data_IF_051937080974
#
_entry.id   IF_051937080974
#
_cell.length_a   1.000
_cell.length_b   1.000
_cell.length_c   1.000
_cell.angle_alpha   90.00
_cell.angle_beta   90.00
_cell.angle_gamma   90.00
#
_symmetry.space_group_name_H-M   'P 1'
#
loop_
_entity.id
_entity.type
_entity.pdbx_description
1 polymer ?
#
# COMPACT_ATOMS: atom_id res chain seq x y z
N UNK A 1 23.86 6.90 -30.25
CA UNK A 1 23.52 8.41 -28.90
C UNK A 1 21.95 8.28 -29.53
N UNK A 2 21.13 7.82 -28.63
CA UNK A 2 19.96 7.80 -28.70
C UNK A 2 19.56 9.32 -28.30
N UNK A 3 18.46 9.88 -28.62
CA UNK A 3 18.12 11.03 -28.30
C UNK A 3 17.13 11.45 -27.46
N UNK A 4 16.75 12.40 -27.04
CA UNK A 4 15.99 12.89 -25.76
C UNK A 4 14.63 12.23 -25.56
N UNK A 5 14.25 11.70 -26.87
CA UNK A 5 13.00 11.33 -27.18
C UNK A 5 13.19 9.54 -26.61
N UNK A 6 14.32 9.39 -27.41
CA UNK A 6 14.19 7.16 -27.01
C UNK A 6 14.53 7.22 -25.50
N UNK A 7 15.35 7.92 -25.05
CA UNK A 7 15.47 8.21 -23.32
C UNK A 7 14.19 8.17 -22.53
N UNK A 8 13.60 9.19 -22.96
CA UNK A 8 12.07 8.91 -22.33
C UNK A 8 11.10 7.54 -22.88
N UNK A 9 11.24 7.19 -23.64
CA UNK A 9 10.19 6.13 -24.06
C UNK A 9 10.58 5.12 -23.92
N UNK A 10 12.38 4.79 -23.62
CA UNK A 10 12.73 3.57 -22.73
C UNK A 10 12.49 3.76 -21.42
N UNK A 11 12.23 4.78 -20.59
CA UNK A 11 12.22 4.58 -19.47
C UNK A 11 10.63 4.52 -19.31
N UNK A 12 9.36 4.72 -20.00
CA UNK A 12 7.89 4.93 -19.74
C UNK A 12 7.78 3.01 -20.27
N UNK A 13 8.72 2.20 -21.15
CA UNK A 13 8.69 1.00 -21.81
C UNK A 13 8.66 0.20 -20.30
N UNK A 14 10.21 0.65 -20.01
CA UNK A 14 10.82 -0.16 -18.81
C UNK A 14 10.17 -0.21 -17.35
N UNK A 15 9.37 1.21 -16.98
CA UNK A 15 8.54 1.01 -15.94
C UNK A 15 7.24 0.64 -16.56
N UNK A 16 6.71 0.51 -17.13
CA UNK A 16 5.32 -0.57 -17.83
C UNK A 16 5.62 -1.60 -17.56
N UNK A 17 7.01 -2.12 -17.93
CA UNK A 17 6.81 -3.76 -18.46
C UNK A 17 6.93 -4.31 -16.66
N UNK A 18 7.47 -3.92 -15.94
CA UNK A 18 7.02 -4.20 -14.53
C UNK A 18 5.38 -4.50 -13.96
N UNK A 19 4.86 -3.98 -14.89
CA UNK A 19 3.30 -3.71 -13.94
C UNK A 19 2.95 -5.34 -14.66
N UNK A 20 3.43 -5.76 -15.89
CA UNK A 20 2.92 -6.77 -16.45
C UNK A 20 4.39 -8.35 -15.82
N UNK A 21 4.88 -8.08 -15.06
CA UNK A 21 5.69 -9.20 -14.44
C UNK A 21 5.19 -10.17 -13.20
N UNK A 22 5.35 -11.27 -13.82
CA UNK A 22 5.12 -12.78 -12.95
C UNK A 22 6.29 -13.14 -12.45
N UNK A 23 6.39 -13.39 -11.09
CA UNK A 23 7.37 -14.07 -10.51
C UNK A 23 6.52 -15.03 -9.55
N UNK A 24 7.09 -16.46 -9.55
CA UNK A 24 6.17 -17.31 -8.29
C UNK A 24 4.48 -17.38 -8.23
N UNK A 25 4.32 -17.25 -9.48
CA UNK A 25 2.77 -17.35 -10.33
C UNK A 25 1.91 -16.06 -9.10
N UNK A 26 2.91 -14.92 -8.48
CA UNK A 26 2.30 -13.97 -8.27
C UNK A 26 2.79 -12.42 -9.47
N UNK A 27 1.88 -11.30 -9.42
CA UNK A 27 2.43 -10.37 -9.83
C UNK A 27 3.01 -9.52 -8.88
N UNK A 28 3.64 -8.78 -9.23
CA UNK A 28 4.67 -7.60 -8.70
C UNK A 28 3.31 -6.35 -8.06
N UNK A 29 2.75 -6.27 -8.63
CA UNK A 29 1.56 -5.10 -8.88
C UNK A 29 0.12 -5.43 -9.26
N UNK A 30 -0.42 -5.16 -8.27
CA UNK A 30 -2.25 -5.33 -8.33
C UNK A 30 -2.69 -4.00 -9.20
N UNK A 31 -3.84 -4.34 -10.31
CA UNK A 31 -4.22 -3.34 -10.56
C UNK A 31 -5.41 -3.25 -10.21
N UNK A 32 -6.37 -2.06 -9.83
CA UNK A 32 -7.31 -1.64 -9.10
C UNK A 32 -8.34 -0.85 -9.83
N UNK A 33 -9.52 -1.47 -10.54
CA UNK A 33 -10.51 -0.18 -11.45
C UNK A 33 -10.88 0.33 -11.42
N UNK A 34 -11.12 0.38 -9.35
CA UNK A 34 -12.21 1.62 -9.25
C UNK A 34 -11.08 2.59 -9.18
N UNK A 35 -9.87 3.18 -8.47
CA UNK A 35 -8.99 3.70 -8.71
C UNK A 35 -8.31 4.01 -9.56
N UNK A 36 -8.41 3.02 -10.51
CA UNK A 36 -7.00 3.43 -11.86
C UNK A 36 -5.88 2.90 -11.53
N UNK A 37 -5.90 2.64 -10.13
CA UNK A 37 -3.94 2.62 -9.93
C UNK A 37 -3.86 1.19 -9.68
N UNK A 38 -1.79 1.34 -9.41
CA UNK A 38 -1.43 -0.26 -8.76
C UNK A 38 -1.23 -0.07 -7.64
N UNK A 39 -0.99 -1.47 -6.90
CA UNK A 39 -0.65 -1.44 -5.37
C UNK A 39 0.50 -2.18 -5.69
N UNK A 40 1.35 -2.29 -4.53
CA UNK A 40 1.97 -3.48 -4.64
C UNK A 40 1.45 -4.42 -3.83
N UNK A 41 1.47 -6.16 -4.43
CA UNK A 41 1.16 -7.35 -4.34
C UNK A 41 2.00 -7.81 -3.12
N UNK A 42 1.21 -7.99 -1.95
CA UNK A 42 1.77 -8.42 -0.59
C UNK A 42 1.83 -9.80 -0.77
N UNK A 43 1.65 -10.56 -1.80
CA UNK A 43 1.56 -11.51 -2.20
C UNK A 43 3.17 -12.09 -2.95
N UNK A 44 3.36 -11.30 -3.48
CA UNK A 44 4.97 -11.04 -4.12
C UNK A 44 6.01 -11.32 -3.35
N UNK A 45 6.37 -12.36 -2.05
CA UNK A 45 7.34 -12.93 -1.44
C UNK A 45 8.24 -13.12 -2.14
N UNK A 46 9.56 -12.90 -2.03
CA UNK A 46 10.89 -13.15 -2.72
C UNK A 46 11.04 -12.81 -4.16
N UNK A 47 10.50 -11.49 -4.38
CA UNK A 47 10.50 -10.80 -5.58
C UNK A 47 10.88 -9.38 -5.06
N UNK A 48 11.88 -9.13 -4.06
CA UNK A 48 12.24 -8.10 -3.70
C UNK A 48 13.24 -7.39 -4.54
N UNK A 49 14.25 -8.28 -5.43
CA UNK A 49 15.20 -7.73 -6.53
C UNK A 49 14.26 -7.07 -7.49
N UNK A 50 12.86 -7.13 -7.63
CA UNK A 50 12.41 -6.61 -8.93
C UNK A 50 11.89 -5.39 -8.15
N UNK A 51 11.27 -5.10 -6.96
CA UNK A 51 10.84 -3.94 -6.23
C UNK A 51 11.87 -2.93 -6.68
N UNK A 52 13.23 -3.47 -5.92
CA UNK A 52 14.46 -2.48 -6.10
C UNK A 52 15.02 -2.43 -7.11
N UNK A 53 14.87 -2.94 -8.32
CA UNK A 53 15.06 -2.98 -9.85
C UNK A 53 14.22 -1.60 -10.10
N UNK A 54 12.77 -1.54 -9.77
CA UNK A 54 11.49 -1.03 -10.58
C UNK A 54 11.86 0.36 -9.27
N UNK A 55 12.58 0.45 -8.44
CA UNK A 55 12.68 1.86 -7.75
C UNK A 55 13.94 2.46 -8.16
N UNK A 56 15.26 1.48 -8.63
CA UNK A 56 16.26 2.08 -8.93
C UNK A 56 15.82 3.34 -10.36
N UNK A 57 15.07 2.24 -11.62
CA UNK A 57 14.18 2.57 -12.79
C UNK A 57 13.69 3.95 -12.13
N UNK A 58 13.00 4.18 -11.29
CA UNK A 58 11.89 5.21 -11.00
C UNK A 58 12.54 6.40 -10.42
N UNK A 59 13.74 6.21 -9.39
CA UNK A 59 14.71 7.09 -9.34
C UNK A 59 15.63 7.46 -10.68
N UNK A 60 16.40 7.18 -11.11
CA UNK A 60 16.61 7.19 -12.60
C UNK A 60 15.94 8.05 -13.48
N UNK A 61 14.68 7.56 -13.45
CA UNK A 61 13.41 8.41 -14.57
C UNK A 61 13.38 10.34 -13.94
N UNK A 62 13.00 10.12 -12.60
CA UNK A 62 13.37 11.46 -11.60
C UNK A 62 14.25 12.43 -12.05
N UNK A 63 15.65 11.69 -11.79
CA UNK A 63 17.01 11.85 -12.08
C UNK A 63 16.93 12.73 -13.53
N UNK A 64 16.46 12.05 -14.06
CA UNK A 64 16.82 12.53 -16.03
C UNK A 64 15.04 13.37 -16.37
N UNK A 65 15.21 13.99 -15.12
CA UNK A 65 13.45 15.13 -15.45
C UNK A 65 12.33 14.24 -16.95
N UNK A 66 12.20 12.98 -16.29
CA UNK A 66 11.40 12.09 -16.67
C UNK A 66 10.21 12.34 -15.83
N UNK A 67 9.16 12.31 -16.72
CA UNK A 67 7.73 12.58 -16.10
C UNK A 67 6.97 11.42 -15.50
N UNK A 68 7.80 10.22 -14.28
CA UNK A 68 6.85 8.99 -14.22
C UNK A 68 5.25 9.14 -14.32
N UNK A 69 4.71 8.08 -14.58
CA UNK A 69 3.60 8.03 -14.66
C UNK A 69 2.71 7.81 -13.47
N UNK A 70 1.54 8.60 -13.13
CA UNK A 70 0.65 9.18 -12.15
C UNK A 70 0.09 7.20 -11.83
N UNK A 71 -0.04 6.45 -11.74
CA UNK A 71 -0.33 5.12 -11.76
C UNK A 71 -0.40 4.24 -10.31
N UNK A 72 0.42 5.28 -9.50
CA UNK A 72 0.06 4.76 -7.85
C UNK A 72 -0.55 5.73 -6.94
N UNK A 73 -1.54 5.12 -5.99
CA UNK A 73 -1.91 6.17 -5.37
C UNK A 73 -1.23 6.57 -4.33
N UNK A 74 -1.68 7.86 -4.27
CA UNK A 74 -0.46 8.89 -3.38
C UNK A 74 0.16 8.72 -2.06
N UNK A 75 -0.61 7.49 -1.43
CA UNK A 75 -0.08 6.97 -0.31
C UNK A 75 1.27 6.21 -0.15
N UNK A 76 1.47 5.53 -1.79
CA UNK A 76 2.91 5.16 -2.15
C UNK A 76 4.13 6.22 -1.99
N UNK A 77 3.61 7.33 -2.48
CA UNK A 77 4.58 8.46 -2.29
C UNK A 77 4.63 9.29 -0.44
N UNK A 78 3.78 9.03 -0.46
CA UNK A 78 3.86 9.61 1.21
C UNK A 78 4.93 8.15 2.32
N UNK A 79 4.68 6.69 1.76
CA UNK A 79 5.09 5.93 2.70
C UNK A 79 7.22 5.91 2.40
N UNK A 80 7.09 5.99 1.16
CA UNK A 80 8.53 6.63 0.51
C UNK A 80 9.05 7.79 1.37
N UNK A 81 8.31 8.66 1.48
CA UNK A 81 9.05 9.68 2.34
C UNK A 81 9.17 9.33 3.66
N UNK A 82 8.27 9.02 3.75
CA UNK A 82 8.49 8.59 5.82
C UNK A 82 9.78 7.57 6.02
N UNK A 83 10.10 6.88 4.84
CA UNK A 83 11.23 5.73 4.62
C UNK A 83 12.15 6.41 4.79
N UNK A 84 12.19 8.06 3.94
CA UNK A 84 13.71 8.87 3.61
C UNK A 84 13.69 9.61 5.19
N UNK A 85 13.01 9.60 5.92
CA UNK A 85 12.41 10.45 7.33
C UNK A 85 12.04 11.90 7.12
N UNK A 86 11.32 12.34 5.94
CA UNK A 86 11.69 13.47 5.41
C UNK A 86 10.22 14.32 6.17
N UNK A 87 10.53 15.31 6.55
CA UNK A 87 9.34 16.25 7.04
C UNK A 87 8.43 16.46 6.07
N UNK A 88 8.04 16.32 4.82
CA UNK A 88 7.04 16.45 4.22
C UNK A 88 6.41 15.25 4.26
N UNK A 89 6.73 13.90 4.54
CA UNK A 89 5.90 12.78 5.31
C UNK A 89 4.70 13.02 5.87
N UNK A 90 3.61 12.55 4.99
CA UNK A 90 2.31 12.63 6.05
C UNK A 90 1.91 11.54 6.27
N UNK A 91 1.32 11.58 8.09
CA UNK A 91 0.49 10.16 8.87
C UNK A 91 -0.48 10.17 7.74
N UNK A 92 -0.39 8.40 7.51
CA UNK A 92 -1.34 7.72 6.70
C UNK A 92 -3.13 7.57 7.69
N UNK A 93 -3.86 7.49 6.91
CA UNK A 93 -5.05 7.19 7.91
C UNK A 93 -5.81 6.35 7.36
N UNK A 94 -7.39 6.07 7.42
CA UNK A 94 -8.21 5.12 7.38
C UNK A 94 -8.65 5.69 5.27
N UNK A 95 -8.71 6.81 5.32
CA UNK A 95 -8.59 7.69 4.14
C UNK A 95 -7.80 6.61 2.84
N UNK A 96 -6.34 6.48 3.16
CA UNK A 96 -5.05 6.59 2.13
C UNK A 96 -5.23 5.24 2.53
N UNK A 97 -6.26 4.01 3.19
CA UNK A 97 -6.74 2.75 2.79
C UNK A 97 -7.99 2.68 1.71
N UNK A 98 -8.48 3.23 1.98
CA UNK A 98 -9.54 3.84 0.86
C UNK A 98 -9.43 3.75 -0.81
N UNK A 99 -8.00 4.78 -1.13
CA UNK A 99 -6.93 4.65 -2.07
C UNK A 99 -6.44 3.23 -2.26
N UNK A 100 -6.02 2.50 -1.60
CA UNK A 100 -6.08 1.18 -2.28
C UNK A 100 -6.47 -0.14 -1.98
N UNK A 101 -7.80 -0.25 -0.80
CA UNK A 101 -8.52 -1.40 -1.00
C UNK A 101 -9.54 -0.40 -0.45
N UNK A 102 -10.58 0.14 -1.13
CA UNK A 102 -11.66 0.90 -0.98
C UNK A 102 -12.54 -0.17 0.27
N UNK A 103 -12.99 -1.53 -0.12
CA UNK A 103 -13.75 -2.67 0.42
C UNK A 103 -13.43 -2.13 1.92
N UNK A 104 -11.89 -2.47 2.06
CA UNK A 104 -11.31 -2.84 3.90
C UNK A 104 -11.49 -1.53 4.20
N UNK A 105 -11.68 -0.11 3.62
CA UNK A 105 -11.33 1.42 4.25
C UNK A 105 -13.51 1.10 4.88
N UNK A 106 -13.83 0.53 3.65
CA UNK A 106 -15.66 0.97 4.35
C UNK A 106 -15.92 0.02 5.38
N UNK A 107 -15.30 -1.47 5.58
CA UNK A 107 -15.21 -1.88 6.83
C UNK A 107 -14.65 -1.58 8.01
N UNK A 108 -13.39 -0.83 7.82
CA UNK A 108 -13.12 0.01 8.68
C UNK A 108 -13.77 0.98 9.12
N UNK A 109 -14.30 1.93 8.25
CA UNK A 109 -15.72 2.89 8.93
C UNK A 109 -16.65 2.26 9.41
N UNK A 110 -17.23 1.50 9.31
CA UNK A 110 -18.10 0.64 9.51
C UNK A 110 -17.83 0.33 11.17
N UNK A 111 -16.85 -0.01 11.31
CA UNK A 111 -16.53 -0.49 12.77
C UNK A 111 -16.37 0.78 13.44
N UNK A 112 -16.08 2.16 13.21
CA UNK A 112 -15.65 3.32 13.93
C UNK A 112 -17.47 4.01 14.39
N UNK A 113 -18.18 3.91 13.19
CA UNK A 113 -19.80 4.49 13.05
C UNK A 113 -20.43 3.08 13.93
N UNK A 114 -20.12 1.91 13.95
CA UNK A 114 -21.01 0.98 14.96
C UNK A 114 -21.19 1.45 16.10
N UNK A 115 -22.50 1.64 16.37
CA UNK A 115 -22.84 1.93 18.01
C UNK A 115 -23.04 0.68 18.92
N UNK A 116 -23.45 -0.18 18.43
CA UNK A 116 -23.20 -1.66 19.30
C UNK A 116 -22.35 -2.21 20.26
N UNK A 117 -22.77 -2.69 21.48
CA UNK A 117 -21.34 -2.98 22.15
C UNK A 117 -20.87 -4.88 21.98
N UNK A 118 -21.96 -5.47 20.76
CA UNK A 118 -21.59 -6.49 20.48
C UNK A 118 -20.78 -6.33 19.08
N UNK A 119 -19.69 -5.49 19.37
CA UNK A 119 -18.96 -4.46 17.67
C UNK A 119 -17.74 -5.91 17.74
N UNK A 120 -17.42 -6.72 18.42
CA UNK A 120 -16.51 -8.00 18.20
C UNK A 120 -17.21 -9.53 17.90
N UNK A 121 -18.51 -9.40 17.98
CA UNK A 121 -19.47 -10.26 17.34
C UNK A 121 -19.58 -9.99 15.83
N UNK A 122 -19.70 -8.60 15.48
CA UNK A 122 -20.49 -8.38 14.09
C UNK A 122 -19.05 -8.35 13.35
N UNK A 123 -18.21 -8.03 13.85
CA UNK A 123 -17.16 -7.80 12.86
C UNK A 123 -15.89 -8.85 12.49
N UNK A 124 -16.35 -10.01 14.09
CA UNK A 124 -15.10 -10.99 13.84
C UNK A 124 -13.76 -10.02 14.13
N UNK A 125 -12.84 -11.21 14.10
CA UNK A 125 -11.64 -11.13 14.34
C UNK A 125 -11.37 -10.70 12.78
N UNK A 126 -10.63 -9.26 12.52
CA UNK A 126 -10.13 -8.89 11.02
C UNK A 126 -9.50 -10.13 10.71
N UNK A 127 -9.13 -10.50 9.82
CA UNK A 127 -8.22 -11.37 9.24
C UNK A 127 -6.75 -10.88 9.31
N UNK A 128 -6.25 -10.22 10.52
CA UNK A 128 -4.94 -9.52 10.11
C UNK A 128 -4.09 -10.49 10.87
N UNK A 129 -2.59 -10.39 11.31
CA UNK A 129 -1.73 -11.09 11.92
C UNK A 129 -1.79 -10.56 13.70
N UNK A 130 -2.50 -9.43 13.73
CA UNK A 130 -2.50 -8.92 15.15
C UNK A 130 -3.91 -9.40 15.62
N UNK A 131 -4.76 -9.24 15.00
CA UNK A 131 -6.16 -10.02 15.27
C UNK A 131 -5.86 -11.16 16.38
N UNK A 132 -5.24 -12.13 16.33
CA UNK A 132 -5.26 -13.30 16.94
C UNK A 132 -3.77 -13.07 18.11
N UNK A 133 -3.45 -12.03 17.95
CA UNK A 133 -2.56 -11.68 18.95
C UNK A 133 -3.05 -10.40 20.42
N UNK A 134 -4.38 -10.20 19.94
CA UNK A 134 -4.74 -9.20 20.96
C UNK A 134 -5.34 -10.38 22.00
N UNK A 135 -5.10 -10.54 23.07
CA UNK A 135 -5.55 -10.80 24.13
C UNK A 135 -6.67 -10.65 24.52
N UNK A 136 -7.32 -11.98 25.60
CA UNK A 136 -9.45 -11.65 25.37
C UNK A 136 -9.20 -10.41 25.67
N UNK A 137 -8.53 -9.50 26.70
CA UNK A 137 -8.52 -8.03 27.13
C UNK A 137 -8.35 -6.82 26.28
N UNK A 138 -8.27 -7.25 24.99
CA UNK A 138 -7.89 -6.01 23.79
C UNK A 138 -8.51 -7.03 22.36
N UNK A 139 -10.06 -7.80 22.84
CA UNK A 139 -10.61 -7.64 21.86
C UNK A 139 -11.44 -6.47 21.26
N UNK A 140 -12.01 -6.17 20.23
CA UNK A 140 -12.73 -4.53 19.96
C UNK A 140 -13.86 -4.87 20.78
N UNK A 141 -13.50 -3.41 21.31
CA UNK A 141 -14.90 -2.63 21.98
C UNK A 141 -15.06 -1.10 21.43
N UNK A 142 -16.17 -0.57 22.06
CA UNK A 142 -16.63 0.73 21.76
C UNK A 142 -15.50 2.04 22.23
N UNK A 143 -14.69 1.56 23.26
CA UNK A 143 -13.58 1.93 23.79
C UNK A 143 -12.56 2.11 22.71
N UNK A 144 -12.17 0.89 22.43
CA UNK A 144 -10.70 0.60 21.77
C UNK A 144 -10.59 0.77 20.22
N UNK A 145 -12.25 0.81 19.43
CA UNK A 145 -12.09 0.63 18.10
C UNK A 145 -11.39 2.22 17.57
N UNK A 146 -11.25 3.18 17.75
CA UNK A 146 -10.35 4.14 17.37
C UNK A 146 -9.04 3.49 17.04
N UNK A 147 -8.58 3.09 18.18
CA UNK A 147 -6.75 2.65 18.40
C UNK A 147 -6.86 1.95 17.55
N UNK A 148 -7.81 0.37 17.26
CA UNK A 148 -7.77 -0.31 16.40
C UNK A 148 -7.94 -0.26 14.85
N UNK A 149 -8.55 0.92 14.58
CA UNK A 149 -8.41 1.29 13.26
C UNK A 149 -6.63 1.39 12.64
N UNK A 150 -6.52 2.47 13.54
CA UNK A 150 -5.34 3.38 13.90
C UNK A 150 -4.05 2.54 13.71
N UNK A 151 -4.18 0.79 14.46
CA UNK A 151 -3.20 -0.26 14.31
C UNK A 151 -3.48 -0.71 13.78
N UNK A 152 -4.87 -1.48 12.69
CA UNK A 152 -4.62 -1.73 11.50
C UNK A 152 -3.98 -1.25 10.32
N UNK A 153 -4.24 0.56 10.21
CA UNK A 153 -4.17 1.23 9.35
C UNK A 153 -2.16 0.94 9.26
N UNK A 154 -1.76 1.28 10.43
CA UNK A 154 -0.21 1.25 10.53
C UNK A 154 0.74 -0.15 10.03
N UNK A 155 -0.13 -1.40 10.88
CA UNK A 155 -0.04 -2.67 9.93
C UNK A 155 -0.25 -2.85 8.41
N UNK A 156 -1.01 -2.64 7.90
CA UNK A 156 -1.54 -2.44 6.55
C UNK A 156 -0.41 -1.50 5.75
N UNK A 157 0.13 -0.33 6.13
CA UNK A 157 1.18 0.14 5.24
C UNK A 157 2.24 -0.09 5.39
N UNK A 158 3.13 -0.25 7.09
CA UNK A 158 4.22 -0.81 7.12
C UNK A 158 4.11 -2.51 7.25
N UNK A 159 3.66 -3.22 7.66
CA UNK A 159 3.65 -4.79 8.34
C UNK A 159 3.73 -5.64 6.94
N UNK A 160 2.34 -5.21 6.40
CA UNK A 160 1.64 -5.72 5.29
C UNK A 160 2.36 -5.73 3.62
N UNK A 161 3.50 -4.99 3.56
CA UNK A 161 3.89 -4.63 2.41
C UNK A 161 5.48 -4.67 2.75
N UNK A 162 5.89 -4.96 3.89
CA UNK A 162 7.35 -4.47 4.40
C UNK A 162 8.73 -5.02 3.66
N UNK A 163 8.11 -6.28 3.08
CA UNK A 163 9.31 -6.92 1.97
C UNK A 163 9.36 -6.14 0.44
N UNK A 164 8.22 -5.64 0.30
CA UNK A 164 8.19 -4.71 -0.82
C UNK A 164 8.46 -3.68 -1.00
N UNK A 165 8.89 -3.03 -0.21
CA UNK A 165 9.60 -1.49 0.10
C UNK A 165 10.92 -1.34 0.74
#
# INVERSE_FOLDING_TARGET
AGGPGVTKEFFQVALRSFLDVWHNNERLFVYDEQSRTYWLNERAVGSEDFFRSYGILLGQAVLNHIHVPNIFPRVLYDRLLEELESPCAKKLRLEDIGAVCPNTAKSLRQILEYPGQDIAEVFGDLAWPRGALLAEDLRISQANKADFVQAYVDWFFHGKIQAQL
#
